data_IF_733106182119
#
_entry.id   IF_733106182119
#
_cell.length_a   1.000
_cell.length_b   1.000
_cell.length_c   1.000
_cell.angle_alpha   90.00
_cell.angle_beta   90.00
_cell.angle_gamma   90.00
#
_symmetry.space_group_name_H-M   'P 1'
#
loop_
_entity.id
_entity.type
_entity.pdbx_description
1 polymer ?
#
# COMPACT_ATOMS: atom_id res chain seq x y z
N UNK A 1 25.18 -15.15 5.19
CA UNK A 1 24.24 -14.96 5.26
C UNK A 1 23.10 -16.52 4.19
N UNK A 2 22.39 -17.09 4.82
CA UNK A 2 21.24 -18.22 4.09
C UNK A 2 20.88 -17.26 3.27
N UNK A 3 20.32 -18.22 1.85
CA UNK A 3 19.69 -18.06 0.72
C UNK A 3 18.61 -17.30 0.97
N UNK A 4 17.98 -17.80 2.42
CA UNK A 4 16.25 -17.75 2.37
C UNK A 4 16.51 -16.21 3.54
N UNK A 5 17.32 -16.07 4.43
CA UNK A 5 17.25 -14.64 4.60
C UNK A 5 17.42 -13.77 3.89
N UNK A 6 18.45 -13.27 2.50
CA UNK A 6 17.92 -12.62 1.28
C UNK A 6 16.74 -12.29 0.84
N UNK A 7 16.02 -13.66 0.37
CA UNK A 7 14.63 -13.71 0.22
C UNK A 7 13.92 -12.83 0.76
N UNK A 8 14.08 -13.15 2.10
CA UNK A 8 13.20 -12.09 3.39
C UNK A 8 13.41 -10.81 3.23
N UNK A 9 14.47 -10.30 3.22
CA UNK A 9 14.98 -8.85 3.06
C UNK A 9 14.07 -8.37 1.70
N UNK A 10 14.78 -9.63 0.19
CA UNK A 10 13.84 -8.85 -0.81
C UNK A 10 12.60 -8.71 -0.90
N UNK A 11 11.95 -9.55 -0.33
CA UNK A 11 9.97 -9.44 0.39
C UNK A 11 9.98 -8.24 0.82
N UNK A 12 10.70 -7.53 1.94
CA UNK A 12 10.65 -6.91 3.10
C UNK A 12 10.43 -5.19 2.49
N UNK A 13 11.84 -5.20 1.20
CA UNK A 13 12.32 -4.12 0.35
C UNK A 13 10.66 -4.27 -0.82
N UNK A 14 10.26 -5.09 -1.61
CA UNK A 14 9.15 -4.97 -2.36
C UNK A 14 8.40 -4.80 -1.76
N UNK A 15 7.86 -5.00 -0.02
CA UNK A 15 6.69 -4.17 0.64
C UNK A 15 6.34 -2.53 0.74
N UNK A 16 8.00 -2.09 1.25
CA UNK A 16 8.33 -0.94 0.76
C UNK A 16 7.92 0.06 -0.14
N UNK A 17 8.06 -1.01 -1.48
CA UNK A 17 7.94 -0.33 -2.72
C UNK A 17 6.51 -0.08 -3.00
N UNK A 18 5.96 -1.37 -2.74
CA UNK A 18 4.83 -1.01 -2.53
C UNK A 18 3.82 -0.30 -1.73
N UNK A 19 4.40 0.46 -0.53
CA UNK A 19 3.73 0.99 0.21
C UNK A 19 3.93 2.13 -0.78
N UNK A 20 4.98 3.02 -1.15
CA UNK A 20 5.25 3.55 -1.87
C UNK A 20 4.32 4.45 -3.31
N UNK A 21 4.34 2.94 -3.93
CA UNK A 21 3.68 3.28 -5.31
C UNK A 21 2.02 3.49 -4.86
N UNK A 22 1.66 2.86 -3.72
CA UNK A 22 0.55 3.24 -3.32
C UNK A 22 0.31 4.55 -2.71
N UNK A 23 0.96 5.09 -2.12
CA UNK A 23 0.89 6.57 -1.88
C UNK A 23 0.79 7.67 -3.08
N UNK A 24 2.05 6.88 -4.23
CA UNK A 24 2.11 7.48 -5.45
C UNK A 24 0.74 7.27 -5.91
N UNK A 25 -0.26 6.71 -6.43
CA UNK A 25 -1.11 6.25 -6.83
C UNK A 25 -2.58 6.90 -6.21
N UNK A 26 -2.34 6.99 -5.13
CA UNK A 26 -3.52 7.61 -4.46
C UNK A 26 -3.49 9.53 -5.05
N UNK A 27 -2.15 9.89 -4.73
CA UNK A 27 -1.75 11.04 -5.55
C UNK A 27 -1.93 11.23 -6.73
N UNK A 28 -1.56 10.55 -7.67
CA UNK A 28 -1.86 10.74 -8.95
C UNK A 28 -3.53 10.74 -9.06
N UNK A 29 -4.59 9.85 -8.74
CA UNK A 29 -5.73 9.43 -8.41
C UNK A 29 -6.24 11.18 -8.42
N UNK A 30 -5.98 11.45 -6.64
CA UNK A 30 -6.46 12.84 -6.39
C UNK A 30 -6.15 14.01 -7.77
N UNK A 31 -4.83 13.77 -7.99
CA UNK A 31 -4.75 15.23 -9.12
C UNK A 31 -6.06 14.44 -10.73
N UNK A 32 -6.06 13.63 -10.80
CA UNK A 32 -6.55 13.44 -12.24
C UNK A 32 -8.06 13.76 -11.56
N UNK A 33 -8.76 13.64 -10.72
CA UNK A 33 -10.18 13.69 -10.06
C UNK A 33 -10.48 14.76 -9.83
N UNK A 34 -9.36 15.69 -9.91
CA UNK A 34 -9.73 17.35 -8.91
C UNK A 34 -9.79 18.47 -10.19
N UNK A 35 -10.84 18.96 -9.75
CA UNK A 35 -10.39 20.77 -10.81
C UNK A 35 -9.49 21.43 -10.10
N UNK A 36 -8.85 22.33 -10.59
CA UNK A 36 -8.24 24.12 -9.95
C UNK A 36 -7.32 23.42 -8.73
N UNK A 37 -7.33 24.47 -7.80
CA UNK A 37 -7.04 23.94 -6.12
C UNK A 37 -7.67 22.75 -5.67
N UNK A 38 -8.39 22.23 -5.65
CA UNK A 38 -9.45 20.93 -5.22
C UNK A 38 -8.42 19.73 -5.76
N UNK A 39 -7.53 19.90 -7.31
CA UNK A 39 -6.64 18.57 -7.23
C UNK A 39 -5.65 18.20 -6.64
N UNK A 40 -4.93 19.24 -6.01
CA UNK A 40 -3.83 19.50 -5.09
C UNK A 40 -4.23 18.97 -3.50
N UNK A 41 -5.33 19.59 -3.19
CA UNK A 41 -5.99 19.25 -2.14
C UNK A 41 -5.57 17.80 -2.09
N UNK A 42 -6.40 16.96 -3.05
CA UNK A 42 -6.30 15.74 -3.13
C UNK A 42 -5.21 14.81 -2.96
N UNK A 43 -4.75 15.31 -3.78
CA UNK A 43 -3.25 14.72 -4.57
C UNK A 43 -1.87 14.32 -3.28
N UNK A 44 -2.08 15.44 -2.15
CA UNK A 44 -1.52 15.56 -1.41
C UNK A 44 -2.35 14.67 -0.27
N UNK A 45 -3.54 15.86 0.28
CA UNK A 45 -4.38 15.13 1.33
C UNK A 45 -4.78 13.78 1.68
N UNK A 46 -5.09 12.99 0.78
CA UNK A 46 -5.61 11.44 0.17
C UNK A 46 -4.13 10.50 0.89
N UNK A 47 -2.75 10.53 0.27
CA UNK A 47 -1.63 9.68 0.61
C UNK A 47 -1.16 10.50 1.99
N UNK A 48 -1.24 11.66 2.45
CA UNK A 48 -0.80 11.72 3.40
C UNK A 48 -1.44 11.41 4.67
N UNK A 49 -3.42 11.18 4.65
CA UNK A 49 -4.29 10.42 5.55
C UNK A 49 -3.67 9.02 5.51
N UNK A 50 -3.15 8.41 4.57
CA UNK A 50 -3.03 7.06 4.19
C UNK A 50 -1.58 6.87 5.16
N UNK A 51 -0.91 7.50 5.10
CA UNK A 51 0.54 7.32 5.40
C UNK A 51 0.01 7.52 6.97
N UNK A 52 -0.48 8.11 7.23
CA UNK A 52 -0.67 8.47 8.87
C UNK A 52 -1.76 7.66 9.31
N UNK A 53 -2.45 6.71 8.65
CA UNK A 53 -3.40 5.66 9.09
C UNK A 53 -2.46 4.74 9.54
N UNK A 54 -1.65 3.85 8.25
CA UNK A 54 -0.54 3.08 8.21
C UNK A 54 0.32 3.44 9.14
N UNK A 55 0.72 4.45 9.38
CA UNK A 55 2.12 4.73 10.41
C UNK A 55 1.66 4.65 12.14
N UNK A 56 0.25 5.01 12.22
CA UNK A 56 -0.30 4.97 13.38
C UNK A 56 -1.13 3.30 13.85
N UNK A 57 -1.20 3.13 12.75
CA UNK A 57 -2.33 1.80 13.05
C UNK A 57 -1.36 0.42 12.20
N UNK A 58 -0.82 0.79 11.09
CA UNK A 58 -0.13 -0.59 10.34
C UNK A 58 1.06 -1.30 10.71
N UNK A 59 1.73 -0.30 10.79
CA UNK A 59 3.76 -0.13 10.68
C UNK A 59 3.62 -1.30 12.34
N UNK A 60 5.24 -1.45 11.64
CA UNK A 60 5.43 -2.67 12.73
C UNK A 60 5.99 -2.08 14.05
N UNK A 61 5.99 -0.92 14.22
CA UNK A 61 5.89 0.29 15.49
C UNK A 61 4.61 0.98 15.54
N UNK A 62 3.82 0.64 14.67
CA UNK A 62 2.55 1.01 15.02
C UNK A 62 2.36 1.79 16.73
N UNK A 63 1.78 2.90 16.76
CA UNK A 63 1.19 3.57 18.40
C UNK A 63 0.58 2.55 19.00
N UNK A 64 -0.56 1.98 17.77
CA UNK A 64 -1.74 1.35 18.23
C UNK A 64 -1.89 0.26 17.25
N UNK A 65 -1.74 -0.77 18.13
CA UNK A 65 -1.30 -2.06 17.77
C UNK A 65 -2.95 -2.90 17.75
N UNK A 66 -2.92 -3.45 16.26
CA UNK A 66 -4.25 -3.77 16.12
C UNK A 66 -4.17 -5.39 16.79
N UNK A 67 -5.48 -6.13 16.43
CA UNK A 67 -5.42 -7.49 16.44
C UNK A 67 -5.40 -8.02 15.44
N UNK A 68 -4.55 -9.30 15.25
CA UNK A 68 -4.23 -9.60 13.99
C UNK A 68 -5.98 -9.42 12.56
N UNK A 69 -6.90 -10.01 12.82
CA UNK A 69 -7.80 -9.48 12.27
C UNK A 69 -8.04 -7.79 11.87
N UNK A 70 -7.57 -7.26 12.53
CA UNK A 70 -8.35 -5.72 12.17
C UNK A 70 -6.89 -5.21 11.36
N UNK A 71 -5.79 -5.81 11.85
CA UNK A 71 -4.58 -5.50 10.81
C UNK A 71 -4.75 -6.03 9.49
N UNK A 72 -5.04 -6.87 9.61
CA UNK A 72 -5.67 -7.84 7.70
C UNK A 72 -6.57 -6.83 7.23
N UNK A 73 -7.89 -6.10 7.69
CA UNK A 73 -8.67 -5.46 7.11
C UNK A 73 -7.93 -3.94 7.30
N UNK A 74 -7.33 -3.82 8.27
CA UNK A 74 -6.51 -2.36 7.50
C UNK A 74 -6.03 -2.30 6.06
N UNK A 75 -4.79 -3.32 6.44
CA UNK A 75 -4.25 -3.83 4.79
C UNK A 75 -4.87 -3.69 4.09
N UNK A 76 -6.02 -4.68 3.70
CA UNK A 76 -6.77 -4.71 2.52
C UNK A 76 -7.33 -3.01 1.94
N UNK A 77 -7.68 -2.04 3.26
CA UNK A 77 -8.41 -1.18 2.76
C UNK A 77 -7.07 0.06 2.10
N UNK A 78 -5.63 -0.26 3.21
CA UNK A 78 -4.65 0.53 2.24
C UNK A 78 -3.86 0.09 1.58
N UNK A 79 -3.87 -1.02 0.86
CA UNK A 79 -3.38 -1.53 -0.60
C UNK A 79 -4.43 -1.81 -1.41
N UNK A 80 -5.66 -2.18 -1.15
CA UNK A 80 -7.21 -2.61 -1.83
C UNK A 80 -7.20 -1.15 -2.35
N UNK A 81 -7.45 -0.39 -1.64
CA UNK A 81 -7.49 1.01 -2.36
C UNK A 81 -7.09 1.33 -3.68
N UNK A 82 -5.65 1.91 -3.60
CA UNK A 82 -4.80 1.65 -4.60
C UNK A 82 -5.21 1.23 -5.52
N UNK A 83 -5.49 0.21 -5.75
CA UNK A 83 -5.90 -1.16 -6.93
C UNK A 83 -6.94 -0.67 -7.61
N UNK A 84 -7.99 -0.51 -6.70
CA UNK A 84 -9.46 0.14 -7.17
C UNK A 84 -8.92 1.65 -7.85
N UNK A 85 -8.37 2.49 -7.38
CA UNK A 85 -8.02 3.67 -8.37
C UNK A 85 -7.19 3.62 -9.33
N UNK A 86 -6.30 2.47 -9.45
CA UNK A 86 -5.84 2.23 -10.54
C UNK A 86 -6.65 1.94 -11.32
N UNK A 87 -7.60 0.95 -11.89
CA UNK A 87 -8.70 0.84 -12.45
C UNK A 87 -9.46 1.90 -12.86
N UNK A 88 -9.62 3.10 -12.35
CA UNK A 88 -10.61 4.24 -12.19
C UNK A 88 -9.86 5.23 -12.93
N UNK A 89 -8.15 4.90 -12.80
CA UNK A 89 -7.85 6.15 -14.21
C UNK A 89 -7.52 5.48 -15.32
N UNK A 90 -7.97 4.40 -15.46
CA UNK A 90 -7.62 3.04 -17.10
C UNK A 90 -6.29 2.88 -17.03
N UNK A 91 -5.80 2.28 -15.63
CA UNK A 91 -4.15 1.94 -15.86
C UNK A 91 -4.52 0.06 -15.15
N UNK A 92 -5.34 -0.16 -15.81
CA UNK A 92 -6.30 -1.81 -15.80
C UNK A 92 -5.19 -3.08 -15.69
N UNK A 93 -3.84 -2.52 -16.19
CA UNK A 93 -2.73 -3.77 -16.16
C UNK A 93 -1.47 -3.45 -15.11
N UNK A 94 -1.58 -2.13 -14.59
CA UNK A 94 -0.68 -1.98 -13.54
C UNK A 94 -1.35 -1.74 -12.28
N UNK A 95 -3.28 -1.80 -12.37
CA UNK A 95 -3.62 -2.44 -11.28
C UNK A 95 -3.23 -3.95 -10.79
N UNK A 96 -3.22 -4.56 -12.01
CA UNK A 96 -3.09 -6.43 -12.05
C UNK A 96 -2.08 -6.78 -11.66
N UNK A 97 -0.84 -6.30 -11.89
CA UNK A 97 0.72 -6.04 -11.51
C UNK A 97 0.81 -5.83 -10.07
N UNK A 98 0.15 -4.78 -9.41
CA UNK A 98 0.47 -4.32 -8.28
C UNK A 98 -0.64 -5.07 -7.29
N UNK A 99 -1.46 -5.58 -7.85
CA UNK A 99 -2.56 -6.24 -6.99
C UNK A 99 -1.54 -7.78 -6.97
N UNK A 100 -1.19 -8.47 -8.16
CA UNK A 100 -0.34 -9.60 -7.97
C UNK A 100 0.96 -9.87 -6.74
N UNK A 101 1.21 -8.76 -6.61
CA UNK A 101 2.79 -8.24 -6.24
C UNK A 101 2.32 -8.43 -5.02
N UNK A 102 1.15 -7.65 -4.52
CA UNK A 102 0.90 -7.33 -3.33
C UNK A 102 0.36 -8.87 -2.61
N UNK A 103 -0.59 -9.26 -3.10
CA UNK A 103 -0.90 -10.87 -2.91
C UNK A 103 0.32 -12.06 -2.57
N UNK A 104 1.26 -12.18 -3.06
CA UNK A 104 2.40 -12.71 -3.22
C UNK A 104 3.41 -12.07 -2.34
N UNK A 105 3.45 -10.86 -1.98
CA UNK A 105 4.24 -10.67 -0.69
C UNK A 105 3.50 -10.86 0.68
N UNK A 106 2.54 -10.34 0.40
CA UNK A 106 1.57 -11.07 1.60
C UNK A 106 1.43 -12.54 2.28
N UNK A 107 1.36 -13.29 1.16
CA UNK A 107 1.31 -14.93 1.24
C UNK A 107 2.69 -14.92 1.84
N UNK A 108 3.84 -14.82 1.36
CA UNK A 108 5.19 -14.54 1.66
C UNK A 108 5.36 -14.13 3.52
N UNK A 109 4.70 -13.39 3.59
CA UNK A 109 4.83 -12.31 4.71
C UNK A 109 4.39 -13.24 5.94
N UNK A 110 3.51 -13.75 5.43
CA UNK A 110 2.23 -14.90 6.07
C UNK A 110 3.69 -16.30 6.77
N UNK A 111 3.68 -16.73 5.66
CA UNK A 111 4.69 -17.88 5.28
C UNK A 111 6.11 -17.68 6.69
N UNK A 112 6.53 -16.71 5.77
CA UNK A 112 8.19 -16.67 6.32
C UNK A 112 7.88 -16.25 8.11
N UNK A 113 6.95 -15.58 8.13
CA UNK A 113 6.87 -14.60 9.76
C UNK A 113 7.23 -13.56 9.78
N UNK A 114 7.37 -12.72 8.88
CA UNK A 114 8.10 -11.22 8.51
C UNK A 114 7.06 -10.20 9.25
#
# INVERSE_FOLDING_TARGET
>A
MSLLAILKSINLMLRFLLELVSLFFMGYWGYKTGNGPVQWVLAIGAPLIMAVIWGAMGAPKAAIQLSAPLHLVLEIIVFGLPVLLFGAVGKTEIAWIFGCLLIVNRILIYIWKQ
#
